data_IF_971599022840
#
_entry.id   IF_971599022840
#
_cell.length_a   1.000
_cell.length_b   1.000
_cell.length_c   1.000
_cell.angle_alpha   90.00
_cell.angle_beta   90.00
_cell.angle_gamma   90.00
#
_symmetry.space_group_name_H-M   'P 1'
#
loop_
_entity.id
_entity.type
_entity.pdbx_description
1 polymer ?
#
# COMPACT_ATOMS: atom_id res chain seq x y z
N UNK A 1 -9.61 -9.79 3.38
CA UNK A 1 -8.39 -8.77 2.86
C UNK A 1 -7.51 -8.50 4.21
N UNK A 2 -6.33 -8.17 3.75
CA UNK A 2 -5.82 -8.00 4.96
C UNK A 2 -4.98 -6.36 4.93
N UNK A 3 -5.62 -5.48 5.86
CA UNK A 3 -4.71 -4.48 6.02
C UNK A 3 -3.05 -4.31 6.41
N UNK A 4 -2.29 -3.91 6.05
CA UNK A 4 -0.29 -4.21 6.10
C UNK A 4 -0.24 -2.37 6.57
N UNK A 5 0.70 -2.51 7.74
CA UNK A 5 0.92 -1.52 8.12
C UNK A 5 2.61 -1.31 7.57
N UNK A 6 2.53 -0.42 6.21
CA UNK A 6 3.78 -0.46 5.59
C UNK A 6 3.43 1.02 5.22
N UNK A 7 4.71 2.01 4.62
CA UNK A 7 4.57 2.92 4.20
C UNK A 7 4.70 3.36 3.12
N UNK A 8 3.96 3.85 2.69
CA UNK A 8 2.97 4.10 0.98
C UNK A 8 4.19 4.55 0.19
N UNK A 9 4.58 4.38 -0.93
CA UNK A 9 5.75 5.12 -1.37
C UNK A 9 5.33 6.19 -2.02
N UNK A 10 4.22 6.69 -2.46
CA UNK A 10 3.69 7.93 -3.29
C UNK A 10 3.57 9.31 -2.18
N UNK A 11 3.10 8.58 -1.07
CA UNK A 11 2.22 9.90 0.26
C UNK A 11 3.58 9.67 1.38
N UNK A 12 4.41 8.46 1.76
CA UNK A 12 4.64 8.49 3.20
C UNK A 12 4.11 8.33 4.31
N UNK A 13 2.87 7.87 4.20
CA UNK A 13 1.90 7.29 5.02
C UNK A 13 2.11 6.08 5.36
N UNK A 14 1.90 5.61 6.69
CA UNK A 14 1.86 4.07 6.97
C UNK A 14 0.51 3.48 7.65
N UNK A 15 -0.32 3.90 7.62
CA UNK A 15 -1.03 3.88 8.27
C UNK A 15 -2.59 3.50 7.71
N UNK A 16 -2.67 3.14 6.08
CA UNK A 16 -3.75 2.85 5.16
C UNK A 16 -3.30 1.75 4.47
N UNK A 17 -2.54 0.96 4.29
CA UNK A 17 -2.13 0.09 2.68
C UNK A 17 -2.60 -1.20 3.04
N UNK A 18 -3.95 -1.27 1.73
CA UNK A 18 -4.70 -2.86 1.95
C UNK A 18 -3.77 -3.35 1.01
N UNK A 19 -3.62 -4.93 1.17
CA UNK A 19 -3.08 -5.65 0.02
C UNK A 19 -4.68 -6.26 -0.95
N UNK A 20 -4.65 -5.68 -1.50
CA UNK A 20 -5.96 -6.34 -2.94
C UNK A 20 -5.46 -8.19 -3.45
N UNK A 21 -4.04 -8.34 -3.83
CA UNK A 21 -3.43 -9.27 -4.51
C UNK A 21 -2.05 -9.91 -3.96
N UNK A 22 -1.65 -10.38 -4.86
CA UNK A 22 -0.57 -11.52 -4.44
C UNK A 22 0.68 -9.94 -4.48
N UNK A 23 0.57 -9.59 -5.05
CA UNK A 23 1.68 -8.31 -4.97
C UNK A 23 0.70 -6.34 -5.42
N UNK A 24 -0.29 -6.56 -5.11
CA UNK A 24 -0.95 -5.42 -5.20
C UNK A 24 -1.74 -5.39 -4.02
N UNK A 25 -1.31 -3.57 -4.21
CA UNK A 25 -1.20 -3.03 -2.39
C UNK A 25 -2.28 -1.60 -2.61
N UNK A 26 -2.54 -1.04 -1.89
CA UNK A 26 -4.05 0.37 -2.05
C UNK A 26 -3.61 1.02 -1.14
N UNK A 27 -3.49 2.26 -1.38
CA UNK A 27 -2.94 2.84 0.06
C UNK A 27 -4.40 3.72 -0.05
N UNK A 28 -5.29 3.98 1.27
CA UNK A 28 -6.53 4.56 1.42
C UNK A 28 -6.20 6.18 1.57
N UNK A 29 -4.74 6.38 2.39
CA UNK A 29 -4.65 7.40 2.42
C UNK A 29 -4.37 8.67 0.98
N UNK A 30 -3.54 7.93 0.14
CA UNK A 30 -3.68 8.69 -1.21
C UNK A 30 -4.25 8.71 -2.34
N UNK A 31 -5.14 7.19 -2.02
CA UNK A 31 -6.17 6.64 -2.61
C UNK A 31 -5.72 5.91 -3.78
N UNK A 32 -4.50 5.66 -3.96
CA UNK A 32 -3.35 4.99 -4.80
C UNK A 32 -3.34 3.45 -4.57
N UNK A 33 -3.08 2.93 -5.50
CA UNK A 33 -2.58 1.80 -5.94
C UNK A 33 -1.30 1.46 -6.10
N UNK A 34 -0.26 0.24 -5.53
CA UNK A 34 1.28 0.15 -6.31
C UNK A 34 1.21 -1.22 -5.93
N UNK A 35 2.16 -1.65 -6.19
CA UNK A 35 2.90 -3.13 -6.69
C UNK A 35 4.01 -3.41 -5.51
N UNK A 36 3.94 -4.12 -4.87
CA UNK A 36 5.09 -4.87 -3.61
C UNK A 36 6.34 -4.32 -4.28
N UNK A 37 6.33 -4.15 -5.64
CA UNK A 37 8.00 -4.20 -5.79
C UNK A 37 8.31 -2.84 -5.48
N UNK A 38 7.31 -1.89 -5.14
CA UNK A 38 7.72 -0.28 -5.22
C UNK A 38 8.24 0.05 -3.49
N UNK A 39 7.87 -1.31 -2.63
CA UNK A 39 8.07 -0.95 -1.15
C UNK A 39 9.32 -1.52 -1.16
N UNK A 40 10.32 -1.79 -2.08
CA UNK A 40 11.45 -2.79 -1.91
C UNK A 40 12.47 -2.28 -1.29
#
# INVERSE_FOLDING_TARGET
MVVVDIPCPVCARTDAVEKRGLNAYYCRACERAFDADAIR
#
